data_IF_833117993383
#
_entry.id   IF_833117993383
#
_cell.length_a   1.000
_cell.length_b   1.000
_cell.length_c   1.000
_cell.angle_alpha   90.00
_cell.angle_beta   90.00
_cell.angle_gamma   90.00
#
_symmetry.space_group_name_H-M   'P 1'
#
loop_
_entity.id
_entity.type
_entity.pdbx_description
1 polymer ?
#
# COMPACT_ATOMS: atom_id res chain seq x y z
N UNK A 1 0.72 19.18 22.04
CA UNK A 1 1.28 18.85 20.85
C UNK A 1 2.66 17.90 21.01
N UNK A 2 2.94 17.06 21.09
CA UNK A 2 4.71 16.33 21.25
C UNK A 2 5.22 16.70 19.91
N UNK A 3 6.34 17.29 20.25
CA UNK A 3 7.26 17.34 18.86
C UNK A 3 7.98 15.90 18.63
N UNK A 4 7.19 15.56 17.46
CA UNK A 4 7.46 14.35 16.50
C UNK A 4 8.86 14.99 16.14
N UNK A 5 9.82 13.90 16.87
CA UNK A 5 10.88 14.16 16.22
C UNK A 5 10.83 13.13 14.87
N UNK A 6 11.80 14.57 13.64
CA UNK A 6 11.83 14.63 12.90
C UNK A 6 12.74 13.54 12.22
N UNK A 7 13.35 12.99 13.25
CA UNK A 7 14.78 11.74 12.66
C UNK A 7 14.27 10.97 13.23
N UNK A 8 12.75 10.24 13.61
CA UNK A 8 12.71 9.07 14.15
C UNK A 8 12.42 8.71 13.02
N UNK A 9 13.12 7.15 12.53
CA UNK A 9 12.85 6.82 11.14
C UNK A 9 11.17 5.65 11.19
N UNK A 10 10.41 6.29 10.63
CA UNK A 10 8.87 5.31 11.31
C UNK A 10 8.98 4.02 11.19
N UNK A 11 9.89 3.65 9.65
CA UNK A 11 9.60 1.67 10.22
C UNK A 11 10.87 1.81 10.65
N UNK A 12 10.19 0.25 11.43
CA UNK A 12 11.03 -0.47 12.27
C UNK A 12 12.46 -1.26 11.79
N UNK A 13 12.99 -2.08 12.18
CA UNK A 13 13.86 -2.66 11.57
C UNK A 13 13.47 -3.72 10.72
N UNK A 14 13.55 -3.94 9.40
CA UNK A 14 13.61 -4.83 8.35
C UNK A 14 14.41 -5.80 8.48
N UNK A 15 15.60 -5.55 9.11
CA UNK A 15 16.17 -7.12 9.68
C UNK A 15 15.25 -8.20 10.15
N UNK A 16 15.07 -7.76 11.56
CA UNK A 16 14.46 -8.31 12.24
C UNK A 16 12.84 -8.87 11.92
N UNK A 17 12.17 -7.93 10.92
CA UNK A 17 11.34 -8.44 10.45
C UNK A 17 11.28 -9.51 9.67
N UNK A 18 12.78 -9.51 8.77
CA UNK A 18 13.12 -10.69 7.71
C UNK A 18 13.05 -12.11 8.95
N UNK A 19 13.51 -11.93 9.56
CA UNK A 19 14.21 -12.69 10.59
C UNK A 19 13.14 -13.32 11.44
N UNK A 20 12.20 -12.68 12.02
CA UNK A 20 11.12 -13.03 12.73
C UNK A 20 9.73 -13.70 12.22
N UNK A 21 9.58 -12.98 11.49
CA UNK A 21 8.28 -13.09 10.66
C UNK A 21 7.62 -14.49 9.94
N UNK A 22 7.05 -15.60 10.49
CA UNK A 22 7.08 -16.93 10.24
C UNK A 22 7.18 -17.09 8.92
N UNK A 23 6.37 -16.64 7.69
CA UNK A 23 6.27 -16.69 6.42
C UNK A 23 7.33 -16.48 5.84
N UNK A 24 7.85 -15.22 6.00
CA UNK A 24 9.12 -14.95 5.16
C UNK A 24 10.27 -15.82 5.85
N UNK A 25 10.31 -16.18 7.08
CA UNK A 25 11.63 -16.88 7.64
C UNK A 25 11.82 -18.64 6.62
N UNK A 26 10.41 -19.19 7.11
CA UNK A 26 9.78 -20.44 6.63
C UNK A 26 9.94 -20.62 4.78
N UNK A 27 9.63 -19.71 4.08
CA UNK A 27 9.79 -19.69 2.81
C UNK A 27 10.90 -19.47 2.21
N UNK A 28 11.56 -18.02 2.44
CA UNK A 28 12.31 -17.48 1.69
C UNK A 28 14.06 -17.19 2.44
N UNK A 29 13.82 -18.09 3.96
CA UNK A 29 15.60 -18.08 4.87
C UNK A 29 16.48 -18.73 3.73
N UNK A 30 17.42 -18.05 3.22
CA UNK A 30 18.85 -19.32 2.59
C UNK A 30 18.55 -18.38 1.32
N UNK A 31 17.43 -18.37 0.43
CA UNK A 31 17.23 -18.54 -0.85
C UNK A 31 17.98 -17.05 -1.42
N UNK A 32 18.55 -16.90 -1.99
CA UNK A 32 19.43 -15.80 -2.47
C UNK A 32 18.93 -14.34 -2.42
N UNK A 33 17.17 -14.40 -3.44
CA UNK A 33 16.70 -12.97 -3.31
C UNK A 33 16.64 -12.41 -1.76
N UNK A 34 16.49 -13.13 -0.90
CA UNK A 34 16.08 -12.92 0.24
C UNK A 34 17.50 -12.67 1.30
N UNK A 35 18.75 -13.43 0.86
CA UNK A 35 19.75 -12.83 1.39
C UNK A 35 20.37 -11.54 0.91
N UNK A 36 20.06 -11.15 -0.31
CA UNK A 36 20.30 -9.83 -0.83
C UNK A 36 19.62 -8.59 0.01
N UNK A 37 17.67 -9.01 -0.15
CA UNK A 37 17.49 -8.67 0.81
C UNK A 37 17.67 -8.12 2.02
N UNK A 38 18.33 -8.99 2.85
CA UNK A 38 18.54 -8.43 4.45
C UNK A 38 19.69 -8.26 4.56
N UNK A 39 20.32 -8.68 3.85
CA UNK A 39 21.74 -7.56 3.79
C UNK A 39 21.69 -6.03 3.73
N UNK A 40 20.94 -6.00 2.25
CA UNK A 40 20.32 -4.38 2.03
C UNK A 40 19.62 -3.84 3.37
N UNK A 41 18.75 -5.15 3.84
CA UNK A 41 18.15 -4.59 4.90
C UNK A 41 19.16 -4.25 6.19
N UNK A 42 19.72 -4.50 6.69
CA UNK A 42 21.30 -4.10 7.53
C UNK A 42 21.68 -3.16 7.87
N UNK A 43 22.20 -3.01 6.40
CA UNK A 43 22.86 -2.04 6.08
C UNK A 43 21.88 -0.36 6.23
N UNK A 44 20.49 -0.55 5.65
CA UNK A 44 19.66 0.42 5.79
C UNK A 44 19.57 0.55 7.21
N UNK A 45 19.43 -0.08 8.43
CA UNK A 45 18.87 -0.62 9.69
C UNK A 45 20.11 0.53 10.20
N UNK A 46 21.23 -0.23 10.02
CA UNK A 46 22.40 0.33 10.86
C UNK A 46 22.40 1.88 11.04
N UNK A 47 22.29 2.57 9.23
CA UNK A 47 21.90 4.02 9.08
C UNK A 47 20.69 4.55 10.11
N UNK A 48 19.72 4.51 9.89
CA UNK A 48 18.75 4.56 10.61
C UNK A 48 18.78 4.70 12.22
N UNK A 49 19.78 3.67 12.35
CA UNK A 49 19.85 4.26 14.16
C UNK A 49 21.07 5.08 14.54
N UNK A 50 21.40 5.69 13.49
CA UNK A 50 22.92 6.14 13.97
C UNK A 50 24.09 5.77 14.04
N UNK A 51 24.02 4.62 14.30
CA UNK A 51 25.00 3.39 14.41
C UNK A 51 26.28 3.55 14.01
N UNK A 52 26.34 4.11 12.71
CA UNK A 52 27.22 4.19 11.60
C UNK A 52 28.06 5.30 11.65
N UNK A 53 29.36 5.59 11.69
CA UNK A 53 30.00 7.00 12.05
C UNK A 53 30.10 7.00 10.72
N UNK A 54 29.94 6.25 9.40
CA UNK A 54 29.92 6.13 7.66
C UNK A 54 29.09 7.04 7.64
N UNK A 55 28.93 8.26 6.69
CA UNK A 55 28.20 8.99 6.52
C UNK A 55 28.14 7.99 4.89
N UNK A 56 27.07 7.31 4.48
CA UNK A 56 27.32 7.03 3.21
C UNK A 56 26.99 7.76 2.17
N UNK A 57 27.89 7.47 1.16
CA UNK A 57 28.10 8.34 0.09
C UNK A 57 26.93 8.36 -1.29
N UNK A 58 26.70 9.11 -2.09
CA UNK A 58 25.06 9.02 -2.45
C UNK A 58 25.35 7.93 -3.42
N UNK A 59 26.52 7.48 -3.84
CA UNK A 59 27.08 6.55 -4.54
C UNK A 59 26.80 5.01 -4.18
N UNK A 60 27.32 4.85 -2.66
CA UNK A 60 26.95 3.32 -2.54
C UNK A 60 25.38 3.34 -1.97
N UNK A 61 24.49 4.41 -1.60
CA UNK A 61 23.25 4.14 -1.32
C UNK A 61 22.66 3.62 -2.52
N UNK A 62 22.96 4.63 -4.39
CA UNK A 62 22.25 4.22 -5.62
C UNK A 62 22.75 3.14 -6.36
N UNK A 63 23.82 2.12 -5.19
CA UNK A 63 24.21 1.07 -5.92
C UNK A 63 23.20 -0.01 -4.86
N UNK A 64 22.66 0.48 -3.62
CA UNK A 64 21.75 -0.51 -2.97
C UNK A 64 20.29 -0.32 -3.36
N UNK A 65 20.05 0.66 -4.11
CA UNK A 65 18.98 1.14 -4.58
C UNK A 65 18.89 -0.11 -5.77
N UNK A 66 19.90 -0.16 -6.88
CA UNK A 66 19.87 -0.46 -8.20
C UNK A 66 19.69 -1.92 -7.62
N UNK A 67 20.44 -2.32 -7.04
CA UNK A 67 20.06 -4.01 -6.68
C UNK A 67 18.63 -4.12 -6.12
N UNK A 68 18.16 -3.75 -4.81
CA UNK A 68 16.80 -3.94 -4.59
C UNK A 68 15.51 -3.71 -5.35
N UNK A 69 15.61 -2.34 -6.00
CA UNK A 69 14.97 -2.29 -7.37
C UNK A 69 14.80 -3.54 -8.07
N UNK A 70 16.08 -4.28 -8.55
CA UNK A 70 15.77 -5.20 -9.69
C UNK A 70 15.01 -6.31 -8.61
N UNK A 71 15.37 -6.28 -7.95
CA UNK A 71 14.40 -7.72 -6.59
C UNK A 71 12.98 -7.67 -6.87
N UNK A 72 12.56 -6.35 -6.39
CA UNK A 72 11.24 -5.47 -6.49
C UNK A 72 10.73 -6.11 -7.76
N UNK A 73 11.47 -5.47 -8.95
CA UNK A 73 10.94 -6.09 -10.04
C UNK A 73 10.79 -7.78 -10.26
N UNK A 74 11.67 -8.36 -10.19
CA UNK A 74 11.26 -9.26 -10.54
C UNK A 74 10.52 -10.24 -9.60
N UNK A 75 10.06 -9.83 -8.55
CA UNK A 75 8.89 -10.24 -7.82
C UNK A 75 7.55 -9.67 -8.19
N UNK A 76 7.83 -8.58 -8.48
CA UNK A 76 6.20 -7.51 -9.18
C UNK A 76 6.03 -8.91 -10.34
N UNK A 77 7.00 -9.33 -11.54
CA UNK A 77 6.71 -10.46 -12.44
C UNK A 77 5.81 -11.14 -12.08
N UNK A 78 6.84 -11.96 -10.92
CA UNK A 78 5.77 -13.04 -10.20
C UNK A 78 4.46 -13.25 -9.76
N UNK A 79 4.17 -11.18 -9.51
CA UNK A 79 2.73 -11.42 -9.11
C UNK A 79 1.94 -11.44 -10.08
N UNK A 80 2.35 -10.95 -11.50
CA UNK A 80 1.60 -10.58 -12.84
C UNK A 80 1.38 -11.74 -13.44
N UNK A 81 1.88 -12.90 -13.22
CA UNK A 81 1.50 -14.13 -14.20
C UNK A 81 -0.05 -14.95 -14.60
N UNK A 82 -0.84 -14.67 -13.45
CA UNK A 82 -1.94 -14.90 -13.62
C UNK A 82 -3.07 -13.96 -13.19
N UNK A 83 -4.06 -14.60 -12.59
CA UNK A 83 -5.11 -14.03 -12.00
C UNK A 83 -4.70 -13.90 -10.58
N UNK A 84 -4.85 -12.89 -10.01
CA UNK A 84 -4.22 -11.93 -8.94
C UNK A 84 -4.47 -13.04 -7.63
N UNK A 85 -5.87 -13.21 -7.65
CA UNK A 85 -6.45 -14.20 -6.62
C UNK A 85 -5.66 -15.99 -6.57
N UNK A 86 -5.24 -16.14 -7.66
CA UNK A 86 -4.01 -17.44 -7.51
C UNK A 86 -2.70 -16.95 -7.13
N UNK A 87 -2.07 -16.17 -6.65
CA UNK A 87 -0.94 -15.45 -6.20
C UNK A 87 -0.78 -15.99 -4.87
N UNK A 88 0.19 -16.86 -4.38
CA UNK A 88 0.71 -17.43 -2.98
C UNK A 88 0.82 -16.12 -2.12
N UNK A 89 0.19 -16.16 -1.20
CA UNK A 89 0.26 -14.90 0.08
C UNK A 89 2.01 -14.81 0.34
N UNK A 90 2.69 -15.74 0.44
CA UNK A 90 4.37 -15.40 0.68
C UNK A 90 4.67 -14.42 -0.07
N UNK A 91 4.60 -15.22 -1.77
CA UNK A 91 5.07 -13.68 -2.57
C UNK A 91 4.38 -12.17 -2.86
N UNK A 92 3.06 -12.22 -2.01
CA UNK A 92 3.05 -10.88 -1.85
C UNK A 92 3.63 -10.49 -0.40
N UNK A 93 3.66 -11.46 0.42
CA UNK A 93 4.18 -10.56 1.76
C UNK A 93 6.09 -10.44 1.34
N UNK A 94 6.52 -10.99 0.54
CA UNK A 94 7.81 -10.92 -0.15
C UNK A 94 7.67 -9.65 -0.77
N UNK A 95 6.95 -9.36 -1.90
CA UNK A 95 6.97 -8.29 -2.51
C UNK A 95 6.43 -7.21 -1.58
N UNK A 96 6.16 -6.77 -0.68
CA UNK A 96 5.06 -6.04 0.42
C UNK A 96 6.87 -5.67 0.92
N UNK A 97 7.49 -6.70 1.25
CA UNK A 97 8.98 -5.93 2.43
C UNK A 97 10.21 -6.03 1.60
N UNK A 98 10.04 -6.14 0.05
CA UNK A 98 11.08 -5.07 -0.77
C UNK A 98 10.52 -4.08 -1.09
N UNK A 99 9.27 -3.28 -1.60
CA UNK A 99 8.69 -2.30 -1.23
C UNK A 99 9.01 -1.43 0.12
N UNK A 100 9.09 -2.18 1.29
CA UNK A 100 9.50 -1.49 2.53
C UNK A 100 10.95 -0.96 2.51
N UNK A 101 11.80 -2.37 2.20
CA UNK A 101 12.92 -1.57 1.87
C UNK A 101 13.29 -0.86 1.11
N UNK A 102 12.49 -0.52 -0.11
CA UNK A 102 12.51 0.49 -1.51
C UNK A 102 12.32 1.98 -0.65
N UNK A 103 11.27 2.24 -0.12
CA UNK A 103 10.48 2.73 0.78
C UNK A 103 11.39 3.62 2.04
N UNK A 104 12.27 2.83 2.34
CA UNK A 104 13.41 3.28 3.71
C UNK A 104 14.40 3.66 2.76
N UNK A 105 14.97 3.18 2.05
CA UNK A 105 16.14 3.79 1.14
C UNK A 105 15.46 5.09 0.50
N UNK A 106 14.46 5.70 -0.18
CA UNK A 106 13.73 6.37 -0.92
C UNK A 106 13.79 7.26 0.58
N UNK A 107 13.42 7.33 1.62
CA UNK A 107 13.09 8.12 2.50
C UNK A 107 14.82 8.81 2.95
N UNK A 108 15.23 7.59 2.87
CA UNK A 108 16.74 8.48 3.44
C UNK A 108 17.96 9.03 2.40
N UNK A 109 17.66 8.90 1.30
CA UNK A 109 17.52 10.03 0.10
C UNK A 109 16.24 11.09 0.21
N UNK A 110 15.99 11.25 0.88
CA UNK A 110 14.89 12.45 0.87
C UNK A 110 13.92 12.35 0.05
N UNK A 111 13.57 11.52 -0.69
CA UNK A 111 12.74 11.62 -1.74
C UNK A 111 11.60 11.04 -1.23
N UNK A 112 10.72 11.50 -0.31
CA UNK A 112 9.70 11.34 0.07
C UNK A 112 8.48 10.96 -0.73
N UNK A 113 8.36 11.29 -2.10
CA UNK A 113 6.97 11.21 -2.96
C UNK A 113 7.12 9.24 -3.29
N UNK A 114 8.95 9.32 -3.83
CA UNK A 114 9.34 7.49 -4.38
C UNK A 114 9.11 7.04 -3.25
N UNK A 115 8.91 7.63 -1.95
CA UNK A 115 8.98 6.54 -1.26
C UNK A 115 7.83 6.29 -0.37
N UNK A 116 6.89 7.10 -0.72
CA UNK A 116 5.11 6.92 -0.91
C UNK A 116 4.76 5.97 -2.03
N UNK A 117 5.36 5.92 -2.68
CA UNK A 117 5.29 5.41 -3.74
C UNK A 117 5.34 4.05 -3.85
N UNK A 118 6.19 3.42 -3.01
CA UNK A 118 6.85 2.27 -2.91
C UNK A 118 5.87 1.70 -1.71
N UNK A 119 5.42 2.57 -0.74
CA UNK A 119 4.37 2.17 0.20
C UNK A 119 3.06 2.02 -0.53
N UNK A 120 2.98 2.45 -1.44
CA UNK A 120 1.05 2.07 -2.00
C UNK A 120 1.67 0.81 -3.02
N UNK A 121 2.34 0.73 -3.65
CA UNK A 121 2.60 -0.35 -4.43
C UNK A 121 2.67 -1.97 -3.08
N UNK A 122 3.35 -1.64 -2.11
CA UNK A 122 3.48 -2.48 -1.11
C UNK A 122 1.92 -3.16 -0.51
N UNK A 123 1.50 -2.39 -0.05
CA UNK A 123 -0.15 -2.04 0.18
C UNK A 123 -0.92 -2.36 -0.86
N UNK A 124 -0.83 -2.39 -1.89
CA UNK A 124 -1.88 -2.46 -3.39
C UNK A 124 -1.86 -3.78 -3.67
N UNK A 125 -0.60 -4.25 -3.98
CA UNK A 125 -0.10 -5.61 -4.68
C UNK A 125 0.66 -6.65 -3.86
N UNK A 126 0.50 -6.38 -2.47
CA UNK A 126 1.24 -7.28 -1.35
C UNK A 126 0.28 -7.19 0.16
N UNK A 127 0.73 -7.17 1.12
CA UNK A 127 -0.15 -7.18 2.53
C UNK A 127 0.72 -5.95 2.84
N UNK A 128 0.11 -5.49 4.16
CA UNK A 128 0.73 -4.45 5.43
C UNK A 128 1.43 -5.42 5.67
N UNK A 129 2.39 -4.79 6.57
CA UNK A 129 3.38 -5.54 7.50
C UNK A 129 3.13 -5.40 8.81
N UNK A 130 3.72 -6.50 9.81
CA UNK A 130 3.38 -6.58 10.85
C UNK A 130 3.14 -5.22 11.78
N UNK A 131 2.57 -5.20 12.67
CA UNK A 131 1.73 -3.99 13.31
C UNK A 131 1.59 -3.09 11.89
N UNK A 132 0.96 -2.84 10.89
CA UNK A 132 0.47 -1.98 10.21
C UNK A 132 1.80 -1.22 10.02
N UNK A 133 2.77 -1.96 9.73
CA UNK A 133 4.23 -0.95 9.51
C UNK A 133 4.45 0.08 8.57
N UNK A 134 3.61 -0.98 6.92
CA UNK A 134 3.65 -0.12 6.03
C UNK A 134 3.03 1.19 5.97
N UNK A 135 1.93 1.06 6.26
CA UNK A 135 0.40 1.99 5.99
C UNK A 135 0.56 2.48 7.22
N UNK A 136 1.58 2.96 8.32
CA UNK A 136 1.96 3.85 9.66
C UNK A 136 2.90 4.97 8.43
N UNK A 137 3.88 3.73 8.17
CA UNK A 137 4.84 4.69 7.98
C UNK A 137 4.04 5.81 6.50
N UNK A 138 3.52 5.29 5.04
CA UNK A 138 2.53 5.93 4.30
C UNK A 138 2.03 7.29 4.84
N UNK A 139 1.49 6.87 6.46
CA UNK A 139 0.79 8.16 6.93
C UNK A 139 1.77 9.27 7.49
N UNK A 140 2.59 8.25 8.50
CA UNK A 140 4.07 9.59 8.62
C UNK A 140 4.58 10.74 7.57
N UNK A 141 4.48 9.21 6.61
CA UNK A 141 5.08 10.68 5.21
C UNK A 141 4.34 11.13 4.71
N UNK A 142 2.89 11.42 4.71
CA UNK A 142 2.01 12.21 4.32
C UNK A 142 1.69 13.27 5.34
N UNK A 143 1.57 13.15 6.55
CA UNK A 143 1.56 14.09 7.55
C UNK A 143 2.92 14.84 8.08
N UNK A 144 4.04 14.32 7.75
CA UNK A 144 5.29 15.04 8.38
C UNK A 144 6.53 15.46 7.14
N UNK A 145 6.48 14.73 5.91
CA UNK A 145 7.12 15.08 5.01
C UNK A 145 6.64 15.35 3.31
N UNK A 146 5.34 15.25 3.51
CA UNK A 146 4.76 15.57 2.21
C UNK A 146 4.15 16.53 1.95
N UNK A 147 3.71 17.72 1.26
CA UNK A 147 2.98 18.77 0.76
C UNK A 147 1.71 18.04 1.67
N UNK A 148 0.99 18.99 2.38
CA UNK A 148 -0.32 19.22 2.34
C UNK A 148 -1.80 18.61 0.77
N UNK A 149 -2.25 17.60 1.16
CA UNK A 149 -2.89 17.23 -0.22
C UNK A 149 -3.80 19.03 -0.76
N UNK A 150 -3.21 19.25 -2.05
CA UNK A 150 -4.20 20.59 -2.44
C UNK A 150 -5.56 20.72 -2.05
N UNK A 151 -5.84 21.84 -1.43
CA UNK A 151 -6.85 22.20 -1.00
C UNK A 151 -8.23 21.90 -2.07
N UNK A 152 -9.00 20.84 -2.46
CA UNK A 152 -9.62 20.36 -3.30
C UNK A 152 -11.01 21.50 -3.62
N UNK A 153 -10.05 22.78 -4.58
CA UNK A 153 -11.21 23.67 -5.01
C UNK A 153 -12.37 22.93 -5.26
N UNK A 154 -13.14 22.81 -5.10
CA UNK A 154 -14.87 22.90 -5.50
C UNK A 154 -14.76 23.81 -6.13
N UNK A 155 -14.40 24.08 -7.32
CA UNK A 155 -14.69 25.50 -8.25
C UNK A 155 -16.03 25.38 -8.05
N UNK A 156 -17.05 26.15 -8.82
CA UNK A 156 -18.56 25.75 -8.73
C UNK A 156 -18.80 24.84 -9.62
N UNK A 157 -18.52 23.54 -9.34
CA UNK A 157 -19.45 22.54 -10.00
C UNK A 157 -20.82 23.43 -9.46
N UNK A 158 -20.80 23.78 -10.85
CA UNK A 158 -22.13 23.93 -11.31
C UNK A 158 -22.95 22.52 -11.06
N UNK A 159 -23.82 21.95 -10.36
CA UNK A 159 -24.53 20.76 -9.80
C UNK A 159 -25.05 20.90 -11.22
N UNK A 160 -24.45 19.65 -11.99
CA UNK A 160 -25.06 18.93 -13.66
C UNK A 160 -26.03 18.80 -13.04
N UNK A 161 -27.46 19.38 -13.23
CA UNK A 161 -28.71 18.57 -12.62
C UNK A 161 -28.79 17.00 -13.84
N UNK A 162 -29.08 16.84 -12.95
CA UNK A 162 -29.49 15.03 -13.07
C UNK A 162 -29.39 15.01 -14.63
N UNK A 163 -28.97 14.83 -15.17
CA UNK A 163 -29.34 14.19 -17.02
C UNK A 163 -30.64 13.72 -16.74
N UNK A 164 -31.60 14.03 -17.77
CA UNK A 164 -32.85 13.50 -17.80
C UNK A 164 -32.60 12.00 -18.34
N UNK A 165 -33.37 10.98 -17.96
CA UNK A 165 -33.52 9.95 -18.54
C UNK A 165 -33.59 9.52 -19.72
N UNK A 166 -33.29 8.88 -20.92
CA UNK A 166 -32.88 8.89 -22.29
C UNK A 166 -34.56 8.58 -22.81
N UNK A 167 -35.09 8.23 -23.63
CA UNK A 167 -36.15 7.13 -24.35
C UNK A 167 -36.21 6.17 -24.00
N UNK A 168 -35.30 5.21 -23.94
CA UNK A 168 -34.38 4.30 -23.84
C UNK A 168 -33.84 3.39 -22.06
N UNK A 169 -34.23 4.59 -21.17
CA UNK A 169 -33.63 3.76 -19.90
C UNK A 169 -34.91 3.82 -19.54
N UNK A 170 -34.20 2.17 -18.63
CA UNK A 170 -34.91 1.50 -18.09
C UNK A 170 -34.97 1.43 -16.48
N UNK A 171 -36.30 1.98 -15.30
CA UNK A 171 -35.72 2.04 -14.06
C UNK A 171 -35.33 1.07 -13.67
N UNK A 172 -34.35 1.18 -12.90
CA UNK A 172 -33.59 0.33 -12.02
C UNK A 172 -34.17 -0.18 -10.50
N UNK A 173 -34.52 -1.23 -10.27
CA UNK A 173 -35.39 -1.90 -9.27
C UNK A 173 -34.69 -1.62 -8.01
N UNK A 174 -35.08 -0.89 -6.75
CA UNK A 174 -34.72 -0.52 -5.61
C UNK A 174 -34.96 -1.25 -4.48
N UNK A 175 -34.38 -1.46 -3.98
CA UNK A 175 -34.71 -2.89 -2.62
C UNK A 175 -34.09 -2.32 -1.26
N UNK A 176 -34.49 -2.23 -0.24
CA UNK A 176 -34.17 -1.87 1.05
C UNK A 176 -33.79 -3.13 2.00
N UNK A 177 -32.33 -3.40 2.25
CA UNK A 177 -31.58 -4.56 2.67
C UNK A 177 -31.94 -5.87 2.28
N UNK A 178 -31.94 -6.12 1.61
CA UNK A 178 -32.27 -7.17 0.43
C UNK A 178 -31.90 -8.69 1.16
N UNK A 179 -32.41 -9.52 1.47
CA UNK A 179 -31.40 -10.74 1.62
C UNK A 179 -30.51 -11.69 0.37
N UNK A 180 -29.71 -11.95 1.16
CA UNK A 180 -28.46 -12.56 0.21
C UNK A 180 -28.77 -13.26 -0.89
N UNK A 181 -29.81 -13.88 -0.54
CA UNK A 181 -30.31 -15.23 -1.06
C UNK A 181 -31.10 -14.78 -2.65
N UNK A 182 -32.15 -13.90 -1.96
CA UNK A 182 -32.84 -12.95 -2.98
C UNK A 182 -32.03 -12.13 -3.78
N UNK A 183 -31.15 -11.34 -3.45
CA UNK A 183 -30.30 -10.30 -4.08
C UNK A 183 -29.25 -11.60 -4.97
N UNK A 184 -29.10 -13.05 -4.70
CA UNK A 184 -28.16 -13.99 -5.41
C UNK A 184 -29.62 -14.36 -6.62
N UNK A 185 -30.20 -15.15 -6.62
CA UNK A 185 -31.43 -15.74 -7.28
C UNK A 185 -31.72 -14.72 -8.09
N UNK A 186 -31.99 -13.34 -8.16
CA UNK A 186 -33.20 -12.60 -8.79
C UNK A 186 -32.21 -11.18 -9.44
N UNK A 187 -31.45 -10.92 -8.59
CA UNK A 187 -30.45 -10.38 -9.58
C UNK A 187 -29.09 -10.46 -10.02
N UNK A 188 -28.11 -11.30 -9.01
CA UNK A 188 -26.64 -11.41 -9.00
C UNK A 188 -26.27 -12.76 -10.45
N UNK A 189 -27.13 -13.66 -10.44
CA UNK A 189 -27.57 -14.89 -11.02
C UNK A 189 -27.49 -14.59 -12.74
N UNK A 190 -29.20 -13.94 -12.34
CA UNK A 190 -29.89 -12.93 -14.10
C UNK A 190 -29.13 -11.78 -14.41
N UNK A 191 -27.73 -11.47 -13.69
CA UNK A 191 -27.03 -10.15 -14.14
C UNK A 191 -27.74 -9.18 -14.57
N UNK A 192 -29.31 -8.48 -13.40
CA UNK A 192 -29.50 -7.67 -13.44
C UNK A 192 -29.78 -6.56 -12.42
N UNK A 193 -29.57 -5.18 -12.81
CA UNK A 193 -29.09 -4.24 -12.11
C UNK A 193 -29.88 -4.47 -10.87
N UNK A 194 -29.49 -3.72 -10.08
CA UNK A 194 -30.17 -3.37 -8.69
C UNK A 194 -29.32 -1.95 -7.71
N UNK A 195 -30.49 -1.30 -7.23
CA UNK A 195 -30.13 -0.13 -6.22
C UNK A 195 -30.41 -0.68 -4.88
N UNK A 196 -29.81 -1.24 -4.03
CA UNK A 196 -29.44 -1.44 -2.68
C UNK A 196 -29.47 -0.10 -1.65
N UNK A 197 -30.54 -0.11 -0.67
CA UNK A 197 -30.46 0.94 0.04
C UNK A 197 -30.27 0.38 1.21
N UNK A 198 -30.14 1.22 2.61
CA UNK A 198 -29.42 1.23 3.54
C UNK A 198 -28.47 0.15 4.46
N UNK A 199 -27.72 -0.78 3.08
CA UNK A 199 -26.60 -1.04 4.03
C UNK A 199 -25.17 -0.14 4.05
N UNK A 200 -24.94 1.03 3.30
CA UNK A 200 -23.79 1.83 3.49
C UNK A 200 -24.20 2.58 4.33
N UNK A 201 -25.45 3.33 4.91
CA UNK A 201 -25.57 4.46 5.81
C UNK A 201 -25.33 4.75 7.00
N UNK A 202 -24.58 3.51 7.40
CA UNK A 202 -23.66 4.02 9.10
C UNK A 202 -22.06 3.88 8.22
N UNK A 203 -21.93 3.72 7.73
CA UNK A 203 -20.17 3.94 7.02
C UNK A 203 -19.49 4.91 7.46
N UNK A 204 -18.33 5.19 8.06
CA UNK A 204 -17.57 6.30 8.15
C UNK A 204 -17.37 7.25 7.14
N UNK A 205 -17.37 6.89 5.98
CA UNK A 205 -17.19 7.76 4.99
C UNK A 205 -18.24 8.77 4.46
N UNK A 206 -19.75 8.53 5.00
CA UNK A 206 -20.48 9.75 4.69
C UNK A 206 -20.06 10.93 5.82
N UNK A 207 -19.83 10.47 6.76
CA UNK A 207 -19.06 11.68 8.08
C UNK A 207 -18.24 12.05 7.89
N UNK A 208 -17.20 11.18 7.38
CA UNK A 208 -15.84 11.42 7.19
C UNK A 208 -14.86 12.32 6.11
N UNK A 209 -15.68 12.04 5.09
CA UNK A 209 -15.30 12.25 3.46
C UNK A 209 -16.11 13.60 3.55
N UNK A 210 -15.64 14.79 3.92
CA UNK A 210 -16.23 16.02 3.88
C UNK A 210 -15.51 16.84 3.54
#
# INVERSE_FOLDING_TARGET
MSSIDKNAMPLGSLTNLAESHPILFKHFNGLPIMNVAVEIAKELDKLASGASEETFSKESLNSLRVNIYRLERLCDSWLNTGHYSEVPDRLRLLYSYLCAIMAKLDFLHEDYLSSLHFCDEGLLKGYDLEDESLSKFASQLCRNFLPPPPEIIMGNIQKSSIPSPLPNSLPIQIEKLPSLEFFYKNHYLPKIPLIITGMVNGWPAFEKWR
#
